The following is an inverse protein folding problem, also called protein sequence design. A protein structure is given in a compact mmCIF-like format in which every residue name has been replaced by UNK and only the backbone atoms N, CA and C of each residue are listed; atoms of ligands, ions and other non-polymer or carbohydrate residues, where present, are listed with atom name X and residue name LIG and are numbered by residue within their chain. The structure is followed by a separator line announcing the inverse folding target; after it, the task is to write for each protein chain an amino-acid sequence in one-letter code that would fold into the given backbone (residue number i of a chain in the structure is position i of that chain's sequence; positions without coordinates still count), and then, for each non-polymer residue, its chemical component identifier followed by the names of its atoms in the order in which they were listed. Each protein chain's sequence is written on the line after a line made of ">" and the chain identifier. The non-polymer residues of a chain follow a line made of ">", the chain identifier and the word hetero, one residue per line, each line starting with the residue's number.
data_IF_495962202131
#
_entry.id   IF_495962202131
#
_cell.length_a   1.000
_cell.length_b   1.000
_cell.length_c   1.000
_cell.angle_alpha   90.00
_cell.angle_beta   90.00
_cell.angle_gamma   90.00
#
_symmetry.space_group_name_H-M   'P 1'
#
loop_
_entity.id
_entity.type
_entity.pdbx_description
1 polymer ?
#
# COMPACT_ATOMS: atom_id res chain seq x y z
N UNK A 1 -4.01 0.47 -7.00
CA UNK A 1 -3.03 0.69 -6.55
C UNK A 1 -3.23 1.17 -5.13
N UNK A 2 -2.61 0.98 -4.50
CA UNK A 2 -2.80 1.12 -2.80
C UNK A 2 -1.85 2.30 -2.70
N UNK A 3 -2.58 3.48 -1.72
CA UNK A 3 -2.28 4.47 -1.51
C UNK A 3 -2.27 4.33 0.46
N UNK A 4 -0.91 4.46 1.14
CA UNK A 4 -1.64 4.81 2.36
C UNK A 4 -0.51 6.10 2.84
N UNK A 5 -1.55 6.90 3.21
CA UNK A 5 -1.95 8.57 3.50
C UNK A 5 -1.38 8.80 5.25
N UNK A 6 -0.23 9.28 5.39
CA UNK A 6 -0.19 10.10 7.27
C UNK A 6 -0.75 11.41 7.01
N UNK A 7 -1.41 11.93 7.66
CA UNK A 7 -1.51 13.42 8.25
C UNK A 7 -1.63 13.90 9.14
N UNK A 8 -0.17 14.73 9.63
CA UNK A 8 -0.48 14.90 11.76
C UNK A 8 -0.91 16.30 10.79
N UNK A 9 -1.73 16.74 11.97
CA UNK A 9 -3.09 17.84 11.73
C UNK A 9 -2.15 19.30 12.81
N UNK A 10 -0.78 20.19 12.30
CA UNK A 10 -0.50 21.34 13.02
C UNK A 10 -0.37 22.28 11.89
N UNK A 11 -1.67 22.76 11.14
CA UNK A 11 -1.20 24.20 9.82
C UNK A 11 -0.67 23.59 9.06
N UNK A 12 0.33 22.25 8.91
CA UNK A 12 1.24 21.97 8.27
C UNK A 12 1.05 20.48 7.89
N UNK A 13 0.19 20.43 6.55
CA UNK A 13 -0.06 18.80 5.92
C UNK A 13 1.46 18.33 5.82
N UNK A 14 1.47 17.14 6.15
CA UNK A 14 2.85 15.96 5.43
C UNK A 14 1.72 15.03 4.85
N UNK A 15 2.23 14.38 3.77
CA UNK A 15 1.71 13.36 3.58
C UNK A 15 2.73 12.39 2.53
N UNK A 16 2.79 11.28 2.58
CA UNK A 16 3.38 10.35 2.12
C UNK A 16 2.39 9.25 1.46
N UNK A 17 3.63 9.34 -0.23
CA UNK A 17 2.67 8.10 -0.83
C UNK A 17 3.80 7.83 -1.88
N UNK A 18 3.80 5.97 -1.26
CA UNK A 18 4.60 5.00 -1.62
C UNK A 18 3.34 3.63 -2.56
N UNK A 19 4.14 3.49 -3.70
CA UNK A 19 3.59 2.02 -4.62
C UNK A 19 5.56 0.93 -4.82
N UNK A 20 4.78 0.01 -4.54
CA UNK A 20 5.50 -1.21 -4.96
C UNK A 20 5.32 -2.05 -6.28
N UNK A 21 5.75 -2.00 -7.21
CA UNK A 21 5.20 -3.09 -8.32
C UNK A 21 6.54 -3.95 -8.64
N UNK A 22 6.05 -5.25 -8.84
CA UNK A 22 6.98 -6.66 -9.04
C UNK A 22 5.74 -7.87 -8.99
N UNK A 23 6.53 -9.16 -8.67
CA UNK A 23 5.81 -10.45 -9.10
C UNK A 23 4.88 -10.68 -7.57
N UNK A 24 3.70 -11.45 -7.48
CA UNK A 24 2.98 -12.12 -6.73
C UNK A 24 2.85 -13.40 -6.82
N UNK A 25 3.24 -14.25 -5.42
CA UNK A 25 3.41 -15.32 -5.41
C UNK A 25 2.25 -15.91 -4.73
N UNK A 26 0.99 -16.76 -4.93
CA UNK A 26 -0.03 -16.77 -4.12
C UNK A 26 0.59 -18.07 -3.41
N UNK A 27 0.00 -17.85 -1.78
CA UNK A 27 -0.05 -19.47 -0.95
C UNK A 27 -1.13 -19.67 -0.42
N UNK A 28 -1.60 -20.41 0.95
CA UNK A 28 -2.87 -20.95 1.25
C UNK A 28 -3.27 -19.53 1.85
N UNK A 29 -4.54 -19.02 1.43
CA UNK A 29 -4.41 -17.68 2.32
C UNK A 29 -3.72 -16.44 2.59
N UNK A 30 -2.32 -16.19 1.39
CA UNK A 30 -1.10 -15.26 1.89
C UNK A 30 -1.15 -15.05 0.67
N UNK A 31 -0.45 -14.14 0.19
CA UNK A 31 0.89 -13.87 -0.88
C UNK A 31 1.86 -12.84 -0.70
N UNK A 32 3.05 -13.65 -1.25
CA UNK A 32 3.83 -13.07 -1.32
C UNK A 32 4.28 -12.28 -2.36
N UNK A 33 4.38 -10.45 -2.01
CA UNK A 33 5.10 -9.68 -2.95
C UNK A 33 6.13 -9.38 -2.90
N UNK A 34 6.98 -9.88 -3.88
CA UNK A 34 8.73 -9.32 -4.27
C UNK A 34 8.67 -8.11 -4.84
N UNK A 35 9.02 -7.06 -4.56
CA UNK A 35 9.06 -5.57 -5.35
C UNK A 35 10.20 -5.89 -6.08
N UNK A 36 10.09 -5.21 -7.61
CA UNK A 36 11.00 -5.02 -8.32
C UNK A 36 11.38 -3.39 -8.69
N UNK A 37 10.18 -2.85 -8.72
CA UNK A 37 10.64 -1.21 -8.38
C UNK A 37 9.54 -0.57 -7.57
N UNK A 38 9.83 0.37 -7.06
CA UNK A 38 8.99 1.45 -6.11
C UNK A 38 9.14 2.59 -5.98
N UNK A 39 8.51 3.68 -5.67
CA UNK A 39 8.78 4.85 -5.31
C UNK A 39 8.08 5.70 -4.28
N UNK A 40 8.70 6.84 -3.71
CA UNK A 40 8.57 7.29 -2.86
C UNK A 40 8.25 9.09 -3.37
N UNK A 41 7.15 9.27 -2.36
CA UNK A 41 6.59 10.88 -2.58
C UNK A 41 6.39 11.43 -1.53
N UNK A 42 6.97 12.65 -0.63
CA UNK A 42 6.51 13.30 0.30
C UNK A 42 6.25 14.49 -0.33
N UNK A 43 5.42 15.25 0.34
CA UNK A 43 4.56 16.50 0.10
C UNK A 43 4.29 17.09 1.70
N UNK A 44 5.23 18.56 1.70
CA UNK A 44 5.37 19.31 2.54
C UNK A 44 4.23 20.68 2.71
N UNK A 45 3.19 20.93 2.98
CA UNK A 45 2.47 21.64 2.52
C UNK A 45 3.12 23.37 3.18
N UNK A 46 3.60 22.99 4.14
CA UNK A 46 4.66 24.61 4.81
C UNK A 46 6.07 24.72 4.90
N UNK A 47 6.55 23.72 3.52
CA UNK A 47 7.92 24.29 3.08
C UNK A 47 7.84 23.18 1.65
N UNK A 48 7.37 23.62 0.93
CA UNK A 48 7.26 22.67 -0.62
C UNK A 48 8.35 22.28 -1.13
N UNK A 49 9.75 23.78 -0.63
CA UNK A 49 11.06 23.32 -1.14
C UNK A 49 11.67 21.93 0.03
N UNK A 50 11.03 21.06 0.71
CA UNK A 50 11.25 19.66 0.69
C UNK A 50 10.40 18.79 0.70
N UNK A 51 9.68 19.07 -0.40
CA UNK A 51 8.49 18.00 -1.04
C UNK A 51 10.10 17.62 -2.13
N UNK A 52 9.94 15.91 -2.25
CA UNK A 52 10.82 15.07 -3.03
C UNK A 52 10.16 13.90 -3.63
N UNK A 53 10.27 13.54 -4.96
CA UNK A 53 9.73 12.14 -5.54
C UNK A 53 10.95 11.44 -6.32
N UNK A 54 10.84 10.49 -5.73
CA UNK A 54 12.36 9.26 -6.34
C UNK A 54 11.66 8.02 -6.21
N UNK A 55 12.58 7.24 -7.78
CA UNK A 55 12.42 6.38 -6.83
C UNK A 55 12.72 5.24 -6.31
N UNK A 56 12.39 4.12 -5.38
CA UNK A 56 13.19 3.12 -4.50
C UNK A 56 14.50 2.94 -4.47
N UNK A 57 15.49 2.90 -4.13
CA UNK A 57 16.71 2.18 -4.57
C UNK A 57 16.45 0.88 -4.09
N UNK A 58 17.29 -0.01 -4.66
CA UNK A 58 17.79 -1.59 -4.57
C UNK A 58 17.42 -2.22 -2.60
N UNK A 59 18.15 -1.10 -2.31
CA UNK A 59 18.03 -1.77 -0.65
C UNK A 59 16.35 -1.78 0.15
N UNK A 60 16.11 -0.45 -0.53
CA UNK A 60 14.14 -0.22 -0.22
C UNK A 60 13.44 -1.29 -0.87
N UNK A 61 13.72 -1.66 -1.95
CA UNK A 61 13.26 -2.30 -2.54
C UNK A 61 13.34 -4.28 -2.04
N UNK A 62 14.48 -4.63 -1.77
CA UNK A 62 14.79 -5.72 -1.23
C UNK A 62 14.15 -5.90 0.38
N UNK A 63 13.67 -4.53 0.71
CA UNK A 63 13.29 -4.57 2.57
C UNK A 63 11.72 -4.59 2.08
N UNK A 64 11.29 -4.11 1.22
CA UNK A 64 9.65 -3.90 0.70
C UNK A 64 9.19 -5.79 0.45
N UNK A 65 10.20 -6.29 0.35
CA UNK A 65 9.26 -7.82 0.08
C UNK A 65 8.86 -7.97 1.70
N UNK A 66 7.55 -8.69 1.28
CA UNK A 66 6.10 -8.63 2.39
C UNK A 66 5.36 -10.12 1.83
N UNK A 67 4.73 -10.61 3.14
CA UNK A 67 3.99 -11.64 2.97
C UNK A 67 2.52 -10.82 3.37
N UNK A 68 1.45 -11.45 2.84
CA UNK A 68 0.31 -10.13 3.24
C UNK A 68 -0.60 -11.72 3.26
N UNK A 69 -1.74 -11.39 4.34
CA UNK A 69 -3.24 -12.44 4.27
C UNK A 69 -4.03 -11.93 3.57
N UNK A 70 -4.80 -12.42 2.74
CA UNK A 70 -5.92 -12.14 2.05
C UNK A 70 -7.00 -13.22 2.25
N UNK A 71 -8.37 -12.81 2.33
CA UNK A 71 -9.75 -13.54 2.27
C UNK A 71 -10.10 -12.87 1.07
N UNK A 72 -11.39 -13.69 0.45
CA UNK A 72 -12.02 -13.69 -0.42
C UNK A 72 -13.63 -13.48 0.33
N UNK A 73 -14.46 -12.38 0.10
CA UNK A 73 -15.60 -12.28 0.93
C UNK A 73 -16.76 -11.59 -0.35
N UNK A 74 -17.68 -11.40 0.34
CA UNK A 74 -18.80 -11.06 -0.44
C UNK A 74 -18.91 -9.28 0.16
N UNK A 75 -19.13 -8.55 -0.89
CA UNK A 75 -19.19 -7.20 -0.68
C UNK A 75 -21.08 -6.94 -0.03
N UNK A 76 -21.36 -5.30 0.13
CA UNK A 76 -22.49 -5.28 0.09
C UNK A 76 -23.65 -5.32 -0.52
N UNK A 77 -23.18 -5.64 -1.71
CA UNK A 77 -23.83 -6.00 -3.17
C UNK A 77 -23.90 -7.54 -3.52
N UNK A 78 -23.35 -8.13 -2.41
CA UNK A 78 -23.00 -10.14 -2.75
C UNK A 78 -22.24 -10.11 -3.66
N UNK A 79 -21.39 -9.24 -4.43
CA UNK A 79 -20.56 -9.20 -5.48
C UNK A 79 -19.08 -9.80 -5.08
N UNK A 80 -18.27 -10.60 -5.28
CA UNK A 80 -17.00 -11.66 -4.69
C UNK A 80 -16.08 -10.03 -4.23
N UNK A 81 -15.14 -10.06 -3.41
CA UNK A 81 -14.54 -8.98 -3.23
C UNK A 81 -13.30 -9.08 -2.40
N UNK A 82 -11.98 -9.06 -2.60
CA UNK A 82 -10.74 -9.49 -2.11
C UNK A 82 -10.98 -8.44 -1.25
N UNK A 83 -9.97 -9.02 0.44
CA UNK A 83 -9.81 -8.18 1.65
C UNK A 83 -8.18 -8.76 1.47
N UNK A 84 -7.33 -7.81 2.09
CA UNK A 84 -5.93 -7.80 2.30
C UNK A 84 -5.58 -7.04 3.26
N UNK A 85 -5.22 -7.88 4.40
CA UNK A 85 -4.36 -7.23 5.28
C UNK A 85 -2.84 -6.91 5.60
N UNK A 86 -2.57 -5.39 5.95
CA UNK A 86 -1.37 -5.50 6.07
C UNK A 86 -0.28 -4.98 7.00
N UNK A 87 -0.67 -6.15 7.82
CA UNK A 87 -0.09 -6.47 8.97
C UNK A 87 -0.71 -7.54 10.22
N UNK A 88 0.34 -8.32 10.94
CA UNK A 88 -0.19 -9.25 11.92
C UNK A 88 -1.72 -9.16 12.00
N UNK A 89 -1.68 -7.98 13.07
CA UNK A 89 -2.56 -7.45 13.86
C UNK A 89 -3.61 -6.59 13.61
N UNK A 90 -3.68 -6.15 12.05
CA UNK A 90 -4.68 -6.07 11.42
C UNK A 90 -6.09 -7.05 10.72
N UNK A 91 -6.76 -6.49 11.86
CA UNK A 91 -8.51 -6.93 11.51
C UNK A 91 -9.27 -6.35 10.70
N UNK A 92 -8.93 -5.29 10.28
CA UNK A 92 -9.64 -4.89 9.70
C UNK A 92 -9.69 -4.80 7.58
N UNK A 93 -8.10 -4.51 7.09
CA UNK A 93 -7.74 -4.64 5.93
C UNK A 93 -8.24 -3.78 4.89
N UNK A 94 -7.85 -3.90 4.22
CA UNK A 94 -8.20 -2.88 2.92
C UNK A 94 -9.36 -3.63 1.75
N UNK A 95 -10.32 -3.63 1.26
CA UNK A 95 -11.49 -4.02 0.64
C UNK A 95 -11.37 -4.13 -0.95
N UNK A 96 -11.32 -4.92 -2.26
CA UNK A 96 -11.10 -4.09 -3.11
C UNK A 96 -12.56 -4.95 -4.01
N UNK A 97 -13.25 -4.04 -4.07
CA UNK A 97 -14.41 -4.51 -5.13
C UNK A 97 -14.09 -4.63 -6.44
N UNK A 98 -14.86 -5.09 -7.74
CA UNK A 98 -14.95 -4.82 -8.98
C UNK A 98 -15.67 -3.38 -9.40
N UNK A 99 -14.87 -2.61 -9.53
CA UNK A 99 -15.60 -1.30 -9.89
C UNK A 99 -14.37 -0.26 -9.49
N UNK A 100 -13.98 -0.07 -8.45
CA UNK A 100 -12.97 0.56 -7.66
C UNK A 100 -11.24 -0.03 -7.90
N UNK A 101 -11.10 0.31 -8.76
CA UNK A 101 -9.38 -0.35 -9.20
C UNK A 101 -8.27 0.92 -9.01
#
# INVERSE_FOLDING_TARGET
>A
MYVLNSATYYNCRTSSYTYWKGTMQPGNQTFTLTPQQGTYRGEYSCYPGKNFKRPANNQEIAAAQKQYRYAWEKDREGRTALRIFFGADDQQGALFTPGHW
#
